data_IF_069345147713
#
_entry.id   IF_069345147713
#
_cell.length_a   1.000
_cell.length_b   1.000
_cell.length_c   1.000
_cell.angle_alpha   90.00
_cell.angle_beta   90.00
_cell.angle_gamma   90.00
#
_symmetry.space_group_name_H-M   'P 1'
#
loop_
_entity.id
_entity.type
_entity.pdbx_description
1 polymer ?
#
# COMPACT_ATOMS: atom_id res chain seq x y z
N UNK A 1 19.10 19.55 15.37
CA UNK A 1 17.82 19.74 14.58
C UNK A 1 16.66 18.80 14.74
N UNK A 2 15.44 18.63 15.42
CA UNK A 2 14.78 17.43 15.71
C UNK A 2 14.64 17.00 14.67
N UNK A 3 15.30 15.41 13.85
CA UNK A 3 14.79 15.14 12.95
C UNK A 3 13.32 15.29 12.42
N UNK A 4 12.12 15.46 13.20
CA UNK A 4 10.73 15.50 13.34
C UNK A 4 10.10 16.22 12.44
N UNK A 5 11.05 17.51 12.90
CA UNK A 5 10.25 19.18 11.98
C UNK A 5 10.31 19.25 10.06
N UNK A 6 11.34 17.87 10.01
CA UNK A 6 10.92 17.39 8.59
C UNK A 6 9.66 16.72 7.83
N UNK A 7 9.04 16.37 9.10
CA UNK A 7 8.01 15.60 8.52
C UNK A 7 7.21 16.55 8.08
N UNK A 8 6.71 17.56 8.96
CA UNK A 8 5.37 18.96 8.06
C UNK A 8 6.46 18.99 6.94
N UNK A 9 7.50 19.83 6.85
CA UNK A 9 7.57 20.24 5.57
C UNK A 9 7.79 18.58 4.09
N UNK A 10 7.65 17.80 4.38
CA UNK A 10 7.75 16.81 3.47
C UNK A 10 6.48 16.78 3.04
N UNK A 11 5.46 17.02 4.29
CA UNK A 11 4.04 16.92 3.98
C UNK A 11 3.54 18.21 3.43
N UNK A 12 4.14 19.45 3.59
CA UNK A 12 3.57 20.28 2.73
C UNK A 12 3.80 20.31 1.06
N UNK A 13 5.35 20.28 0.63
CA UNK A 13 6.13 19.97 -0.26
C UNK A 13 5.30 18.88 -1.33
N UNK A 14 5.29 17.51 -0.49
CA UNK A 14 4.10 16.54 -1.41
C UNK A 14 2.88 17.35 -1.42
N UNK A 15 1.91 17.99 -0.73
CA UNK A 15 0.75 18.60 -1.16
C UNK A 15 0.67 19.42 -2.15
N UNK A 16 1.57 19.91 -1.74
CA UNK A 16 1.62 21.25 -3.22
C UNK A 16 1.89 20.88 -4.40
N UNK A 17 2.86 19.78 -4.44
CA UNK A 17 2.89 19.04 -5.48
C UNK A 17 1.86 18.39 -6.08
N UNK A 18 0.96 17.89 -5.43
CA UNK A 18 -0.02 17.34 -5.93
C UNK A 18 -1.48 18.14 -5.87
N UNK A 19 -1.09 19.25 -5.09
CA UNK A 19 -2.11 20.49 -5.44
C UNK A 19 -1.84 20.98 -6.93
N UNK A 20 -0.60 21.64 -7.28
CA UNK A 20 -0.12 21.91 -8.67
C UNK A 20 -0.81 21.08 -9.66
N UNK A 21 -0.56 19.80 -9.60
CA UNK A 21 -0.99 18.48 -10.50
C UNK A 21 -2.30 18.71 -10.42
N UNK A 22 -3.82 18.91 -9.49
CA UNK A 22 -4.33 18.67 -9.56
C UNK A 22 -4.91 20.26 -10.31
N UNK A 23 -4.32 21.14 -9.91
CA UNK A 23 -5.44 22.52 -10.34
C UNK A 23 -4.52 23.03 -12.14
N UNK A 24 -3.53 22.22 -11.98
CA UNK A 24 -3.00 22.41 -13.83
C UNK A 24 -3.62 21.38 -15.04
N UNK A 25 -5.07 21.12 -14.57
CA UNK A 25 -5.83 20.46 -15.66
C UNK A 25 -6.40 21.25 -16.19
N UNK A 26 -6.17 21.81 -18.02
CA UNK A 26 -6.64 22.56 -18.35
C UNK A 26 -8.54 22.76 -18.77
N UNK A 27 -8.87 21.45 -18.94
CA UNK A 27 -10.52 21.24 -18.12
C UNK A 27 -10.93 21.77 -17.07
N UNK A 28 -10.22 21.47 -15.66
CA UNK A 28 -11.21 21.97 -15.01
C UNK A 28 -10.88 23.20 -14.34
N UNK A 29 -9.85 24.04 -15.68
CA UNK A 29 -10.20 25.63 -15.18
C UNK A 29 -11.28 25.99 -16.12
N UNK A 30 -11.70 24.82 -16.99
CA UNK A 30 -13.16 25.70 -17.72
C UNK A 30 -14.25 25.22 -17.25
N UNK A 31 -14.36 23.95 -16.11
CA UNK A 31 -15.54 23.94 -15.53
C UNK A 31 -15.49 24.10 -14.15
N UNK A 32 -15.26 24.96 -13.02
CA UNK A 32 -15.75 25.00 -12.03
C UNK A 32 -16.47 24.10 -11.19
N UNK A 33 -17.74 23.65 -11.70
CA UNK A 33 -18.40 22.60 -11.32
C UNK A 33 -17.29 20.95 -11.28
N UNK A 34 -16.28 20.91 -12.45
CA UNK A 34 -15.46 19.66 -11.85
C UNK A 34 -14.54 19.43 -11.46
N UNK A 35 -14.09 20.66 -10.72
CA UNK A 35 -12.84 20.93 -9.69
C UNK A 35 -12.80 20.66 -8.75
N UNK A 36 -14.05 20.82 -8.25
CA UNK A 36 -15.04 20.34 -7.04
C UNK A 36 -15.14 18.27 -6.78
N UNK A 37 -15.22 18.07 -8.01
CA UNK A 37 -15.16 16.69 -8.18
C UNK A 37 -13.87 15.51 -7.97
N UNK A 38 -12.63 16.13 -8.32
CA UNK A 38 -11.34 15.95 -7.83
C UNK A 38 -11.08 15.45 -6.73
N UNK A 39 -11.61 14.77 -5.74
CA UNK A 39 -10.90 14.37 -3.98
C UNK A 39 -10.55 13.13 -4.58
N UNK A 40 -9.83 12.75 -3.33
CA UNK A 40 -9.47 11.14 -2.76
C UNK A 40 -10.81 10.39 -2.83
N UNK A 41 -11.14 9.66 -3.84
CA UNK A 41 -12.26 8.65 -3.57
C UNK A 41 -12.62 8.16 -2.37
N UNK A 42 -13.85 8.07 -1.40
CA UNK A 42 -13.96 7.94 -0.06
C UNK A 42 -15.25 6.78 -0.06
N UNK A 43 -16.07 6.94 -1.32
CA UNK A 43 -17.17 6.41 -1.64
C UNK A 43 -16.94 5.50 -3.20
N UNK A 44 -17.79 4.66 -3.35
CA UNK A 44 -17.89 4.17 -5.09
C UNK A 44 -18.60 5.21 -5.58
N UNK A 45 -19.33 6.17 -5.31
CA UNK A 45 -20.11 7.18 -6.00
C UNK A 45 -18.89 8.18 -6.38
N UNK A 46 -17.70 8.84 -5.49
CA UNK A 46 -16.59 9.19 -5.88
C UNK A 46 -15.85 9.05 -6.88
N UNK A 47 -15.54 7.25 -6.95
CA UNK A 47 -14.88 6.68 -7.66
C UNK A 47 -15.44 6.58 -8.99
N UNK A 48 -17.19 6.73 -9.16
CA UNK A 48 -17.33 6.80 -10.98
C UNK A 48 -17.27 8.15 -11.08
N UNK A 49 -17.90 8.79 -10.34
CA UNK A 49 -17.37 10.45 -10.89
C UNK A 49 -15.97 11.01 -11.10
N UNK A 50 -14.74 10.72 -10.14
CA UNK A 50 -13.86 11.00 -10.18
C UNK A 50 -13.32 10.08 -11.19
N UNK A 51 -13.79 8.88 -11.82
CA UNK A 51 -13.42 7.91 -13.10
C UNK A 51 -13.84 8.44 -14.54
N UNK A 52 -15.16 8.76 -14.46
CA UNK A 52 -15.91 9.58 -15.62
C UNK A 52 -14.70 10.64 -15.51
N UNK A 53 -14.78 11.44 -15.39
CA UNK A 53 -13.87 12.89 -15.33
C UNK A 53 -12.26 12.80 -16.08
N UNK A 54 -12.21 11.38 -15.18
CA UNK A 54 -9.88 11.38 -15.54
C UNK A 54 -9.96 10.51 -16.94
N UNK A 55 -11.46 9.88 -17.16
CA UNK A 55 -11.83 8.71 -18.37
C UNK A 55 -11.80 10.11 -19.79
N UNK A 56 -12.60 11.04 -19.45
CA UNK A 56 -12.63 11.67 -20.55
C UNK A 56 -11.12 12.65 -21.09
N UNK A 57 -10.47 13.45 -20.09
CA UNK A 57 -9.21 13.64 -19.87
C UNK A 57 -7.83 12.58 -20.24
N UNK A 58 -8.26 11.30 -20.34
CA UNK A 58 -7.14 10.18 -20.25
C UNK A 58 -6.95 10.45 -22.14
N UNK A 59 -8.01 10.78 -22.75
CA UNK A 59 -7.76 10.71 -23.97
C UNK A 59 -7.21 11.37 -24.97
N UNK A 60 -7.08 12.32 -24.41
CA UNK A 60 -6.00 13.54 -24.94
C UNK A 60 -4.51 13.74 -24.29
N UNK A 61 -4.74 12.96 -22.97
CA UNK A 61 -3.73 13.39 -21.79
C UNK A 61 -3.36 12.38 -20.71
N UNK A 62 -2.80 11.21 -21.58
CA UNK A 62 -2.76 9.87 -20.76
C UNK A 62 -1.89 9.95 -19.74
N UNK A 63 -0.37 10.49 -20.02
CA UNK A 63 0.45 10.59 -19.65
C UNK A 63 0.48 11.94 -18.07
N UNK A 64 -0.42 12.94 -18.46
CA UNK A 64 -0.59 13.17 -17.48
C UNK A 64 -1.63 12.68 -15.97
N UNK A 65 -2.48 12.21 -16.81
CA UNK A 65 -3.44 11.51 -15.70
C UNK A 65 -2.66 10.43 -14.66
N UNK A 66 -1.84 9.63 -15.61
CA UNK A 66 -1.05 8.81 -15.09
C UNK A 66 -0.17 9.35 -13.53
N UNK A 67 0.45 10.37 -13.71
CA UNK A 67 1.46 10.82 -13.41
C UNK A 67 0.41 11.75 -12.33
N UNK A 68 -0.31 12.44 -12.06
CA UNK A 68 -1.57 12.45 -11.37
C UNK A 68 -1.75 11.39 -10.51
N UNK A 69 -2.09 10.55 -10.79
CA UNK A 69 -3.02 9.13 -10.26
C UNK A 69 -1.74 8.69 -9.49
N UNK A 70 -0.05 8.73 -10.21
CA UNK A 70 1.46 8.20 -9.58
C UNK A 70 1.35 8.67 -8.27
N UNK A 71 1.38 10.08 -8.87
CA UNK A 71 1.45 10.98 -7.10
C UNK A 71 0.61 11.08 -6.11
N UNK A 72 -0.66 11.07 -6.79
CA UNK A 72 -1.50 10.66 -5.44
C UNK A 72 -1.84 9.64 -4.78
N UNK A 73 -1.17 8.07 -5.22
CA UNK A 73 -0.94 7.14 -4.63
C UNK A 73 0.08 6.95 -3.75
N UNK A 74 1.30 7.74 -4.47
CA UNK A 74 2.11 7.54 -3.63
C UNK A 74 2.23 8.40 -1.99
N UNK A 75 1.54 9.85 -2.39
CA UNK A 75 0.75 10.39 -1.59
C UNK A 75 0.22 9.74 -0.06
N UNK A 76 -0.45 9.53 -0.70
CA UNK A 76 -1.52 8.50 0.45
C UNK A 76 -0.90 6.96 1.12
N UNK A 77 -0.04 6.38 0.25
CA UNK A 77 0.99 5.27 0.97
C UNK A 77 1.90 5.87 2.13
N UNK A 78 2.38 6.90 1.62
CA UNK A 78 3.22 7.44 2.11
C UNK A 78 2.99 8.11 3.70
N UNK A 79 1.97 8.35 3.72
CA UNK A 79 1.46 9.35 4.86
C UNK A 79 0.56 8.13 5.95
N UNK A 80 0.38 6.79 5.19
CA UNK A 80 -0.43 5.80 5.92
C UNK A 80 -1.39 6.30 5.78
N UNK A 81 -2.45 7.00 4.64
CA UNK A 81 -3.77 7.57 5.03
C UNK A 81 -4.35 6.13 4.48
N UNK A 82 -5.50 5.74 5.17
CA UNK A 82 -6.55 4.58 4.86
C UNK A 82 -7.15 4.81 3.46
N UNK A 83 -8.08 4.00 2.91
CA UNK A 83 -8.73 3.80 1.54
C UNK A 83 -7.63 3.34 0.56
N UNK A 84 -7.11 2.41 0.65
CA UNK A 84 -5.98 2.27 -0.90
C UNK A 84 -7.02 1.44 -1.78
N UNK A 85 -8.09 0.86 -1.29
CA UNK A 85 -8.87 -0.31 -2.17
C UNK A 85 -9.78 0.94 -2.91
N UNK A 86 -9.89 1.91 -2.76
CA UNK A 86 -10.27 3.51 -3.75
C UNK A 86 -9.52 3.37 -4.70
N UNK A 87 -8.15 3.87 -4.23
CA UNK A 87 -7.44 3.94 -5.14
C UNK A 87 -6.95 3.08 -6.54
N UNK A 88 -7.58 1.66 -5.66
CA UNK A 88 -6.38 0.43 -6.41
C UNK A 88 -8.06 0.09 -7.33
N UNK A 89 -9.35 0.39 -7.09
CA UNK A 89 -10.67 0.62 -8.04
C UNK A 89 -10.60 1.14 -8.97
N UNK A 90 -10.09 2.15 -8.68
CA UNK A 90 -10.00 3.65 -9.51
C UNK A 90 -8.56 3.61 -10.41
N UNK A 91 -7.71 2.76 -10.12
CA UNK A 91 -7.08 2.49 -11.06
C UNK A 91 -7.40 1.23 -12.39
N UNK A 92 -7.95 0.24 -11.44
CA UNK A 92 -8.60 -0.75 -12.70
C UNK A 92 -9.59 0.13 -13.40
N UNK A 93 -10.44 0.91 -13.38
CA UNK A 93 -11.71 2.05 -14.08
C UNK A 93 -10.64 2.49 -15.25
N UNK A 94 -9.39 3.21 -15.08
CA UNK A 94 -9.18 4.21 -15.72
C UNK A 94 -7.97 3.33 -16.61
N UNK A 95 -7.37 2.14 -16.56
CA UNK A 95 -6.17 1.67 -17.11
C UNK A 95 -6.82 0.42 -17.44
N UNK A 96 -7.53 -0.32 -17.09
CA UNK A 96 -7.76 -1.60 -17.22
C UNK A 96 -7.03 -2.70 -16.33
N UNK A 97 -7.41 -3.96 -16.12
CA UNK A 97 -6.27 -4.24 -15.55
C UNK A 97 -4.92 -5.01 -15.66
N UNK A 98 -4.28 -5.16 -17.13
CA UNK A 98 -3.22 -5.51 -17.41
C UNK A 98 -2.05 -4.65 -17.17
N UNK A 99 -2.44 -3.37 -17.01
CA UNK A 99 -1.89 -1.89 -17.36
C UNK A 99 -1.65 -1.61 -15.17
N UNK A 100 -3.27 -1.65 -14.92
CA UNK A 100 -2.89 -1.52 -13.61
C UNK A 100 -2.32 -2.26 -12.23
N UNK A 101 -2.97 -3.47 -12.95
CA UNK A 101 -2.15 -4.48 -11.78
C UNK A 101 -0.44 -4.44 -11.49
N UNK A 102 0.70 -4.35 -12.73
CA UNK A 102 1.64 -3.92 -12.38
C UNK A 102 2.16 -3.00 -12.12
N UNK A 103 1.42 -1.77 -12.21
CA UNK A 103 1.24 -0.65 -11.89
C UNK A 103 1.15 -0.15 -10.28
N UNK A 104 0.26 -0.62 -9.99
CA UNK A 104 -0.73 -0.44 -8.55
C UNK A 104 0.21 -1.68 -7.48
N UNK A 105 0.70 -2.55 -8.10
CA UNK A 105 1.51 -3.01 -7.30
C UNK A 105 2.99 -2.34 -7.13
N UNK A 106 3.34 -1.91 -7.99
CA UNK A 106 4.85 -1.24 -7.79
C UNK A 106 4.44 0.21 -7.46
N UNK A 107 3.51 0.68 -7.24
CA UNK A 107 3.00 1.88 -6.97
C UNK A 107 2.63 1.99 -5.03
N UNK A 108 2.22 0.59 -4.62
CA UNK A 108 2.39 0.30 -3.54
C UNK A 108 3.47 -0.11 -2.51
N UNK A 109 4.44 -0.77 -3.23
CA UNK A 109 5.65 -0.93 -2.81
C UNK A 109 6.56 0.08 -2.37
N UNK A 110 6.57 0.81 -3.96
CA UNK A 110 7.06 1.74 -3.46
C UNK A 110 6.80 3.00 -2.63
N UNK A 111 5.85 3.46 -2.82
CA UNK A 111 4.92 4.09 -1.13
C UNK A 111 5.05 3.78 0.03
N UNK A 112 4.75 2.30 0.17
CA UNK A 112 5.24 2.00 1.41
C UNK A 112 6.66 1.83 1.88
N UNK A 113 7.47 2.36 1.06
CA UNK A 113 8.98 2.16 1.12
C UNK A 113 9.41 3.59 1.51
N UNK A 114 8.21 4.66 1.10
CA UNK A 114 8.34 5.97 1.54
C UNK A 114 7.93 6.10 3.26
N UNK A 115 6.92 5.22 3.18
CA UNK A 115 5.93 5.55 4.51
C UNK A 115 7.54 4.60 5.74
N UNK A 116 7.67 3.67 5.11
CA UNK A 116 9.23 3.00 5.96
C UNK A 116 10.05 3.89 6.37
N UNK A 117 10.72 4.54 5.52
CA UNK A 117 12.02 5.70 5.30
C UNK A 117 11.35 6.97 6.34
N UNK A 118 10.42 7.37 6.27
CA UNK A 118 9.80 8.06 6.92
C UNK A 118 10.08 7.53 8.75
N UNK A 119 9.29 6.87 8.74
CA UNK A 119 9.49 5.78 10.20
C UNK A 119 10.72 5.65 10.52
N UNK A 120 11.70 5.09 9.41
CA UNK A 120 12.88 4.95 9.88
C UNK A 120 14.11 6.14 10.21
N UNK A 121 13.54 7.43 9.92
CA UNK A 121 14.43 8.77 9.49
C UNK A 121 14.05 9.39 10.97
N UNK A 122 12.59 9.38 11.20
CA UNK A 122 12.08 10.34 11.75
C UNK A 122 11.21 9.75 13.40
N UNK A 123 10.68 8.49 12.74
CA UNK A 123 10.06 7.65 14.12
C UNK A 123 10.81 6.79 15.04
N UNK A 124 11.75 5.93 14.11
CA UNK A 124 12.12 5.20 15.09
C UNK A 124 12.69 5.36 16.29
N UNK A 125 13.48 6.75 16.35
CA UNK A 125 14.34 7.09 17.79
C UNK A 125 13.29 7.46 18.92
N UNK A 126 12.40 8.29 18.44
CA UNK A 126 11.24 8.14 19.53
C UNK A 126 10.28 6.65 19.80
N UNK A 127 10.23 5.92 19.35
CA UNK A 127 9.43 5.11 19.39
C UNK A 127 10.75 4.11 20.28
N UNK A 128 11.65 3.84 20.16
CA UNK A 128 13.25 3.24 21.05
C UNK A 128 12.94 3.70 22.42
N UNK A 129 12.92 5.70 22.28
CA UNK A 129 13.05 6.09 23.82
C UNK A 129 11.86 6.13 24.57
N UNK A 130 10.50 5.85 24.03
CA UNK A 130 9.71 5.82 25.02
C UNK A 130 9.45 4.27 25.40
N UNK A 131 9.37 3.28 24.16
CA UNK A 131 9.19 1.64 24.57
C UNK A 131 10.75 1.08 24.46
N UNK A 132 11.74 1.28 25.42
CA UNK A 132 13.04 0.37 24.60
C UNK A 132 12.67 -1.08 25.01
N UNK A 133 12.15 -1.46 25.97
CA UNK A 133 11.88 -3.07 26.57
C UNK A 133 11.25 -4.05 25.21
N UNK A 134 10.07 -3.62 24.79
CA UNK A 134 9.09 -4.01 23.86
C UNK A 134 9.77 -3.92 22.50
N UNK A 135 10.60 -2.76 22.57
CA UNK A 135 11.48 -3.04 21.09
C UNK A 135 12.23 -3.89 20.89
N UNK A 136 13.21 -3.96 22.22
CA UNK A 136 14.22 -5.13 22.37
C UNK A 136 14.17 -6.54 21.72
N UNK A 137 12.99 -6.50 22.51
CA UNK A 137 12.27 -7.92 22.93
C UNK A 137 11.71 -8.59 21.40
N UNK A 138 10.82 -7.74 20.48
CA UNK A 138 10.42 -7.70 19.42
C UNK A 138 11.79 -7.61 18.34
N UNK A 139 12.76 -6.91 18.22
CA UNK A 139 13.77 -6.84 17.55
C UNK A 139 14.56 -8.42 17.42
N UNK A 140 15.25 -9.00 18.78
CA UNK A 140 15.71 -9.94 19.37
C UNK A 140 14.74 -11.30 18.52
N UNK A 141 13.54 -11.25 19.08
CA UNK A 141 12.38 -12.08 17.64
C UNK A 141 12.59 -12.16 16.18
N UNK A 142 12.67 -11.29 15.96
CA UNK A 142 13.12 -10.44 14.39
C UNK A 142 14.56 -11.38 14.23
N UNK A 143 15.41 -11.19 14.82
CA UNK A 143 16.64 -12.21 14.49
C UNK A 143 16.80 -13.50 14.98
N UNK A 144 15.97 -13.95 16.01
CA UNK A 144 15.87 -14.90 15.98
C UNK A 144 15.43 -16.13 14.61
N UNK A 145 14.48 -15.46 13.95
CA UNK A 145 13.41 -15.66 13.29
C UNK A 145 13.77 -15.23 11.82
N UNK A 146 15.25 -14.78 11.45
CA UNK A 146 15.54 -14.12 10.44
C UNK A 146 15.43 -15.24 9.20
N UNK A 147 15.99 -16.21 9.45
CA UNK A 147 15.31 -16.84 8.22
C UNK A 147 14.08 -16.85 7.59
N UNK A 148 12.98 -17.14 8.67
CA UNK A 148 11.84 -17.07 7.72
C UNK A 148 10.81 -15.83 8.20
N UNK A 149 11.81 -14.64 8.08
CA UNK A 149 11.35 -13.51 8.07
C UNK A 149 10.51 -12.76 7.37
N UNK A 150 10.95 -13.24 6.14
CA UNK A 150 10.54 -12.76 4.92
C UNK A 150 9.25 -13.62 4.63
N UNK A 151 8.71 -14.89 4.54
CA UNK A 151 7.57 -15.46 4.76
C UNK A 151 6.57 -15.33 5.65
N UNK A 152 6.72 -14.82 6.74
CA UNK A 152 6.32 -14.23 7.91
C UNK A 152 5.37 -13.34 7.67
N UNK A 153 6.03 -12.32 7.18
CA UNK A 153 6.32 -10.77 6.54
C UNK A 153 4.84 -10.90 5.32
N UNK A 154 5.08 -11.58 4.69
CA UNK A 154 4.01 -12.49 3.61
C UNK A 154 3.07 -12.96 3.61
N UNK A 155 3.32 -13.79 5.04
CA UNK A 155 1.69 -14.13 5.63
C UNK A 155 0.73 -13.21 6.40
N UNK A 156 1.91 -12.13 6.77
CA UNK A 156 1.16 -10.93 7.63
C UNK A 156 0.57 -10.05 6.53
N UNK A 157 0.75 -9.87 5.29
CA UNK A 157 0.04 -9.27 4.19
C UNK A 157 -0.56 -9.82 3.75
N UNK A 158 -0.63 -11.14 3.14
CA UNK A 158 -1.89 -11.94 2.78
C UNK A 158 -3.15 -12.13 3.37
N UNK A 159 -2.80 -11.88 5.13
CA UNK A 159 -3.79 -11.88 5.66
C UNK A 159 -4.91 -10.43 5.86
N UNK A 160 -5.94 -10.72 5.79
CA UNK A 160 -7.12 -9.71 5.63
C UNK A 160 -6.86 -8.47 6.37
N UNK A 161 -6.79 -8.96 7.52
CA UNK A 161 -7.23 -8.04 8.74
C UNK A 161 -5.51 -7.55 9.80
N UNK A 162 -4.79 -7.93 8.74
CA UNK A 162 -3.68 -7.28 8.95
C UNK A 162 -3.15 -5.65 8.64
N UNK A 163 -3.29 -4.39 9.80
CA UNK A 163 -2.98 -3.02 9.27
C UNK A 163 -1.68 -3.00 8.32
N UNK A 164 -1.44 -2.99 6.93
CA UNK A 164 -0.86 -2.64 6.73
C UNK A 164 0.34 -1.83 6.56
N UNK A 165 -0.30 -0.06 7.27
CA UNK A 165 0.75 0.85 7.34
C UNK A 165 1.08 0.71 8.68
N UNK A 166 0.66 -0.04 9.68
CA UNK A 166 1.49 -0.45 11.12
C UNK A 166 2.87 -1.54 10.54
N UNK A 167 2.64 -2.42 9.55
CA UNK A 167 3.93 -3.29 9.17
C UNK A 167 5.18 -2.29 8.91
N UNK A 168 4.50 -1.06 7.68
CA UNK A 168 5.30 -0.55 6.91
C UNK A 168 5.70 0.72 8.33
N UNK A 169 5.20 1.09 9.54
CA UNK A 169 5.79 1.94 10.02
C UNK A 169 6.83 1.22 11.15
N UNK A 170 6.40 0.40 11.61
CA UNK A 170 7.37 -0.72 12.44
C UNK A 170 7.99 -1.67 11.82
N UNK A 171 8.56 -1.85 10.67
CA UNK A 171 9.45 -2.87 10.37
C UNK A 171 10.79 -1.83 10.34
N UNK A 172 11.04 -0.86 10.27
CA UNK A 172 12.09 -0.29 10.31
C UNK A 172 12.54 -0.18 11.76
N UNK A 173 11.48 -0.04 12.83
CA UNK A 173 12.23 0.14 14.15
C UNK A 173 12.28 -1.40 14.30
N UNK A 174 11.70 -2.24 14.15
CA UNK A 174 12.29 -3.91 14.27
C UNK A 174 13.54 -4.45 13.19
N UNK A 175 14.44 -3.47 12.48
CA UNK A 175 15.12 -3.76 11.98
C UNK A 175 14.96 -4.45 10.95
N UNK A 176 14.15 -4.91 10.40
CA UNK A 176 13.62 -5.46 8.79
C UNK A 176 14.43 -4.79 7.79
N UNK A 177 15.05 -5.45 7.37
CA UNK A 177 15.70 -4.99 6.15
C UNK A 177 14.87 -4.59 5.03
N UNK A 178 15.18 -3.15 4.31
CA UNK A 178 14.36 -2.53 2.86
C UNK A 178 14.06 -3.73 2.01
N UNK A 179 14.60 -4.54 1.10
CA UNK A 179 14.68 -5.12 0.35
C UNK A 179 13.69 -6.41 0.88
N UNK A 180 13.77 -6.85 1.86
CA UNK A 180 13.29 -8.00 2.35
C UNK A 180 11.40 -7.39 2.11
N UNK A 181 11.45 -5.99 3.61
CA UNK A 181 10.56 -5.34 3.25
C UNK A 181 9.51 -4.87 1.53
N UNK A 182 10.11 -4.54 0.65
CA UNK A 182 9.81 -4.05 -0.17
C UNK A 182 8.78 -5.53 -1.12
N UNK A 183 9.61 -6.43 -1.26
CA UNK A 183 9.47 -7.44 -1.89
C UNK A 183 8.45 -8.23 -1.15
N UNK A 184 8.31 -7.95 0.15
CA UNK A 184 6.94 -8.24 1.18
C UNK A 184 5.88 -7.98 1.02
N UNK A 185 6.04 -6.19 0.62
CA UNK A 185 4.91 -5.16 -0.11
C UNK A 185 4.53 -5.72 -1.20
N UNK A 186 5.29 -5.90 -2.23
CA UNK A 186 5.17 -6.25 -3.61
C UNK A 186 4.31 -7.48 -4.00
N UNK A 187 5.31 -8.89 -3.67
CA UNK A 187 4.82 -9.86 -3.61
C UNK A 187 3.12 -10.38 -2.61
N UNK A 188 3.19 -9.50 -1.25
CA UNK A 188 2.24 -10.33 -0.41
C UNK A 188 1.13 -9.22 -0.43
N UNK A 189 0.87 -8.29 -1.39
CA UNK A 189 -0.14 -7.46 -1.63
C UNK A 189 -0.71 -7.52 -3.06
N UNK A 190 -0.10 -8.44 -3.81
CA UNK A 190 -0.17 -9.07 -4.90
C UNK A 190 -1.93 -9.11 -5.49
N UNK A 191 -2.54 -10.51 -4.40
CA UNK A 191 -3.70 -10.90 -4.64
C UNK A 191 -4.69 -9.95 -4.15
N UNK A 192 -4.54 -9.28 -3.09
CA UNK A 192 -5.61 -8.21 -2.89
C UNK A 192 -5.37 -6.71 -4.05
N UNK A 193 -4.18 -6.51 -4.55
CA UNK A 193 -4.13 -5.17 -5.52
C UNK A 193 -5.24 -5.91 -6.65
N UNK A 194 -4.71 -7.34 -7.36
CA UNK A 194 -5.25 -7.78 -8.32
C UNK A 194 -6.97 -7.80 -8.40
N UNK A 195 -7.41 -8.61 -7.23
CA UNK A 195 -9.14 -8.19 -6.85
C UNK A 195 -9.74 -7.06 -6.92
N UNK A 196 -8.88 -5.88 -6.43
CA UNK A 196 -9.32 -4.51 -6.08
C UNK A 196 -9.22 -4.17 -7.57
N UNK A 197 -8.69 -4.46 -8.55
CA UNK A 197 -8.21 -3.38 -9.63
C UNK A 197 -9.30 -4.37 -10.77
N UNK A 198 -9.07 -5.54 -10.59
CA UNK A 198 -9.93 -6.57 -11.21
C UNK A 198 -11.78 -6.00 -11.35
N UNK A 199 -12.11 -5.76 -9.59
CA UNK A 199 -12.78 -5.72 -9.59
C UNK A 199 -13.56 -3.94 -10.21
N UNK A 200 -12.26 -3.10 -10.01
CA UNK A 200 -12.10 -1.84 -10.18
C UNK A 200 -12.76 -1.63 -11.99
N UNK A 201 -11.84 -2.31 -12.47
CA UNK A 201 -12.14 -2.67 -14.44
C UNK A 201 -14.12 -2.72 -14.37
N UNK A 202 -14.41 -3.87 -13.73
CA UNK A 202 -15.89 -3.78 -13.80
C UNK A 202 -16.90 -3.12 -12.81
N UNK A 203 -16.09 -1.46 -12.90
CA UNK A 203 -17.32 -0.57 -11.87
C UNK A 203 -18.70 -0.32 -12.64
N UNK A 204 -19.20 -0.64 -13.99
CA UNK A 204 -20.30 -0.72 -13.78
C UNK A 204 -21.20 -1.56 -13.32
N UNK A 205 -20.62 -2.43 -13.23
CA UNK A 205 -21.36 -3.64 -12.32
C UNK A 205 -21.37 -3.84 -10.58
N UNK A 206 -21.02 -2.80 -10.43
CA UNK A 206 -20.58 -2.80 -8.45
C UNK A 206 -21.16 -2.02 -8.46
N UNK A 207 -22.39 -2.29 -7.04
CA UNK A 207 -23.22 -1.52 -5.88
C UNK A 207 -23.01 -1.46 -4.86
N UNK A 208 -22.01 -2.31 -4.25
CA UNK A 208 -21.67 -2.38 -2.68
C UNK A 208 -19.95 -2.64 -2.48
N UNK A 209 -19.50 -2.31 -1.71
CA UNK A 209 -17.99 -2.55 -1.05
C UNK A 209 -18.01 -4.33 -0.32
N UNK A 210 -19.58 -4.88 -0.48
CA UNK A 210 -19.19 -6.08 -0.25
C UNK A 210 -19.25 -6.92 -1.37
N UNK A 211 -19.51 -6.29 -2.84
CA UNK A 211 -19.10 -6.95 -3.91
C UNK A 211 -17.40 -7.51 -4.07
N UNK A 212 -16.92 -6.44 -3.46
CA UNK A 212 -15.52 -6.60 -3.39
C UNK A 212 -15.12 -7.56 -2.12
N UNK A 213 -15.36 -7.07 -1.12
CA UNK A 213 -15.02 -7.81 0.27
C UNK A 213 -15.93 -9.25 0.33
N UNK A 214 -16.63 -10.10 -0.77
CA UNK A 214 -17.34 -11.16 -0.37
C UNK A 214 -16.49 -12.40 0.29
N UNK A 215 -17.12 -12.96 1.02
CA UNK A 215 -16.70 -14.32 1.78
C UNK A 215 -15.88 -15.03 1.37
N UNK A 216 -16.56 -15.43 0.19
CA UNK A 216 -15.71 -16.36 -0.96
C UNK A 216 -14.01 -15.20 -1.35
N UNK A 217 -13.96 -14.47 -1.41
CA UNK A 217 -12.78 -13.42 -1.91
C UNK A 217 -12.11 -13.33 -0.25
N UNK A 218 -12.62 -13.20 0.87
CA UNK A 218 -12.02 -13.55 2.08
C UNK A 218 -10.99 -14.94 2.61
N UNK A 219 -12.12 -15.70 2.07
CA UNK A 219 -11.41 -17.04 2.03
C UNK A 219 -10.41 -17.41 1.26
N UNK A 220 -10.49 -17.12 0.15
CA UNK A 220 -9.35 -17.22 -1.00
C UNK A 220 -8.36 -16.62 -0.06
N UNK A 221 -8.23 -15.05 0.16
CA UNK A 221 -7.05 -14.37 0.76
C UNK A 221 -6.55 -15.16 1.82
N UNK A 222 -7.18 -15.83 2.79
CA UNK A 222 -7.06 -16.65 3.68
C UNK A 222 -6.17 -17.81 3.40
N UNK A 223 -6.55 -18.58 2.65
CA UNK A 223 -6.06 -19.50 1.80
C UNK A 223 -5.03 -19.54 1.50
N UNK A 224 -4.58 -18.33 0.82
CA UNK A 224 -3.40 -18.09 -0.04
C UNK A 224 -2.17 -17.66 1.09
N UNK A 225 -2.85 -17.07 2.31
CA UNK A 225 -2.06 -16.65 3.34
C UNK A 225 -1.29 -17.85 4.51
N UNK A 226 -2.19 -18.93 4.26
CA UNK A 226 -1.70 -20.20 4.72
C UNK A 226 -1.23 -20.68 4.05
N UNK A 227 -1.21 -20.81 2.70
CA UNK A 227 -0.43 -21.40 2.06
C UNK A 227 1.38 -20.98 2.27
N UNK A 228 1.07 -19.44 2.40
CA UNK A 228 2.61 -18.88 2.18
C UNK A 228 3.20 -18.56 3.59
N UNK A 229 2.49 -19.42 4.81
CA UNK A 229 3.01 -20.30 5.67
C UNK A 229 3.97 -21.29 6.14
N UNK A 230 3.10 -22.22 4.84
CA UNK A 230 4.15 -23.44 5.03
C UNK A 230 5.65 -23.57 4.77
N UNK A 231 6.60 -22.50 3.76
CA UNK A 231 7.64 -22.42 3.81
C UNK A 231 8.42 -22.19 5.58
N UNK A 232 7.57 -21.14 6.10
CA UNK A 232 7.79 -20.95 7.45
C UNK A 232 8.18 -22.11 8.53
N UNK A 233 7.27 -22.78 8.52
CA UNK A 233 7.00 -23.92 9.21
C UNK A 233 7.89 -24.96 8.79
N UNK A 234 8.05 -25.93 7.65
CA UNK A 234 9.18 -26.44 7.02
C UNK A 234 10.89 -25.52 7.25
N UNK A 235 11.02 -24.48 7.09
CA UNK A 235 12.06 -24.42 7.55
C UNK A 235 12.79 -24.33 8.86
N UNK A 236 11.36 -24.17 9.99
CA UNK A 236 11.47 -24.01 11.11
C UNK A 236 11.98 -25.61 11.73
N UNK A 237 11.41 -26.03 11.23
CA UNK A 237 11.13 -27.87 11.50
C UNK A 237 12.72 -28.44 11.26
N UNK A 238 13.06 -28.08 10.08
CA UNK A 238 14.22 -28.21 9.04
C UNK A 238 15.35 -27.84 10.17
N UNK A 239 15.26 -26.74 10.59
CA UNK A 239 16.59 -26.29 11.48
C UNK A 239 16.39 -26.96 13.46
N UNK A 240 15.55 -26.98 13.23
CA UNK A 240 14.96 -28.16 14.67
C UNK A 240 15.46 -29.69 14.70
N UNK A 241 15.53 -29.87 13.25
CA UNK A 241 15.95 -31.49 12.91
C UNK A 241 17.53 -31.63 12.78
N UNK A 242 18.18 -30.34 12.49
CA UNK A 242 19.62 -30.20 12.06
C UNK A 242 20.34 -29.76 13.91
N UNK A 243 19.65 -28.85 14.51
CA UNK A 243 19.91 -28.99 15.61
C UNK A 243 19.69 -30.00 16.91
N UNK A 244 19.02 -31.12 16.28
CA UNK A 244 19.16 -32.22 17.06
C UNK A 244 20.40 -33.54 16.44
N UNK A 245 20.41 -33.13 15.21
CA UNK A 245 21.76 -34.12 15.01
C UNK A 245 23.06 -33.42 14.68
N UNK A 246 23.60 -32.06 15.70
CA UNK A 246 24.89 -32.51 16.66
C UNK A 246 24.63 -32.52 17.53
#
# INVERSE_FOLDING_TARGET
MEPIIWIPVILAGMSTWLYVLSTNIPELAANSTLKGELKFPTSLEDIKSVSDLLMMYKDEHFLYVLVLFCSAYIYKQTFAIPGSVFMNLLAGALFGVWKSFPLVCFLTATGATCCYNLSKYFGKQYVIRYFPEKVKFMQEKVENNYDSLFFFLLFLRFFPMSPNWFLNVSSPILNIPVHMFFFSVFIGLMPYNFICVQTGSMLSQISSMEDVFTSGTLLKLAAIALVALVPSFIMKKLKNNKLKAV
#
